data_IF_017429641911
#
_entry.id   IF_017429641911
#
_cell.length_a   1.000
_cell.length_b   1.000
_cell.length_c   1.000
_cell.angle_alpha   90.00
_cell.angle_beta   90.00
_cell.angle_gamma   90.00
#
_symmetry.space_group_name_H-M   'P 1'
#
loop_
_entity.id
_entity.type
_entity.pdbx_description
1 polymer ?
#
# COMPACT_ATOMS: atom_id res chain seq x y z
N UNK A 1 18.95 10.38 -17.68
CA UNK A 1 18.30 9.30 -16.10
C UNK A 1 18.67 10.63 -14.78
N UNK A 2 17.73 11.60 -15.54
CA UNK A 2 18.28 12.37 -13.92
C UNK A 2 17.53 12.37 -12.76
N UNK A 3 16.17 12.10 -13.03
CA UNK A 3 14.95 11.68 -12.69
C UNK A 3 15.09 10.88 -11.04
N UNK A 4 15.58 9.56 -11.35
CA UNK A 4 15.54 8.21 -10.16
C UNK A 4 16.47 9.37 -8.69
N UNK A 5 17.20 10.40 -9.07
CA UNK A 5 17.86 10.77 -7.80
C UNK A 5 17.01 11.88 -7.12
N UNK A 6 15.76 12.56 -7.51
CA UNK A 6 14.90 13.69 -7.09
C UNK A 6 14.72 13.53 -6.22
N UNK A 7 14.31 14.65 -5.00
CA UNK A 7 13.85 14.54 -4.21
C UNK A 7 12.43 15.79 -4.28
N UNK A 8 11.33 15.67 -3.69
CA UNK A 8 10.15 15.97 -3.91
C UNK A 8 9.77 16.80 -2.51
N UNK A 9 9.27 17.81 -2.64
CA UNK A 9 8.93 18.24 -1.03
C UNK A 9 6.98 19.47 -1.85
N UNK A 10 6.03 18.54 -1.12
CA UNK A 10 4.84 19.47 -1.60
C UNK A 10 4.05 19.48 -0.32
N UNK A 11 3.90 20.60 0.20
CA UNK A 11 3.19 21.41 1.40
C UNK A 11 1.63 20.89 1.65
N UNK A 12 1.08 20.86 0.19
CA UNK A 12 -0.26 20.33 0.49
C UNK A 12 -0.80 19.58 -0.86
N UNK A 13 -1.31 18.25 -0.75
CA UNK A 13 -1.90 17.51 -1.69
C UNK A 13 -3.23 17.55 -1.57
N UNK A 14 -4.05 18.15 -2.44
CA UNK A 14 -6.17 17.99 -2.24
C UNK A 14 -6.05 17.05 -3.58
N UNK A 15 -6.70 16.04 -3.22
CA UNK A 15 -7.68 15.19 -4.73
C UNK A 15 -9.21 14.92 -4.58
N UNK A 16 -9.75 15.27 -5.12
CA UNK A 16 -10.82 15.38 -5.08
C UNK A 16 -11.70 13.85 -6.28
N UNK A 17 -12.81 12.97 -5.44
CA UNK A 17 -12.93 12.34 -6.64
C UNK A 17 -14.23 11.97 -6.21
N UNK A 18 -15.13 12.26 -7.64
CA UNK A 18 -16.68 11.73 -7.29
C UNK A 18 -16.86 10.81 -8.63
N UNK A 19 -17.69 9.84 -7.86
CA UNK A 19 -18.88 9.03 -8.50
C UNK A 19 -20.25 8.66 -7.99
N UNK A 20 -20.58 7.64 -8.47
CA UNK A 20 -22.36 7.78 -8.47
C UNK A 20 -22.47 7.04 -6.99
N UNK A 21 -21.78 6.62 -6.52
CA UNK A 21 -21.50 6.01 -5.59
C UNK A 21 -21.50 6.66 -4.34
N UNK A 22 -20.27 7.72 -4.25
CA UNK A 22 -19.95 8.60 -3.33
C UNK A 22 -19.20 9.88 -3.78
N UNK A 23 -18.77 10.85 -2.89
CA UNK A 23 -17.62 12.01 -2.81
C UNK A 23 -16.54 11.48 -2.15
N UNK A 24 -15.52 12.06 -2.42
CA UNK A 24 -14.47 11.69 -1.85
C UNK A 24 -13.26 12.87 -1.62
N UNK A 25 -12.41 12.93 -0.82
CA UNK A 25 -11.71 14.50 -0.43
C UNK A 25 -10.65 13.57 0.25
N UNK A 26 -9.35 13.79 -0.39
CA UNK A 26 -7.82 13.47 0.14
C UNK A 26 -7.41 14.67 0.28
N UNK A 27 -6.37 15.40 1.57
CA UNK A 27 -5.78 15.98 1.52
C UNK A 27 -4.67 15.44 2.38
N UNK A 28 -3.75 16.05 2.13
CA UNK A 28 -2.20 15.19 2.72
C UNK A 28 -1.32 17.00 2.89
N UNK A 29 -0.44 16.94 3.77
CA UNK A 29 -0.05 17.93 3.78
C UNK A 29 1.40 17.76 4.25
N UNK A 30 2.67 18.60 4.01
CA UNK A 30 4.23 18.43 3.97
C UNK A 30 4.15 16.63 3.48
N UNK A 31 4.02 16.90 2.46
CA UNK A 31 4.68 15.51 1.45
C UNK A 31 6.25 15.54 1.28
N UNK A 32 6.87 14.52 1.81
CA UNK A 32 8.51 14.41 1.12
C UNK A 32 8.34 13.36 0.49
N UNK A 33 9.25 13.33 -1.01
CA UNK A 33 9.82 12.09 -1.36
C UNK A 33 11.41 12.53 -1.53
N UNK A 34 11.64 11.55 -1.19
CA UNK A 34 13.61 10.93 -0.83
C UNK A 34 13.92 9.64 -1.70
N UNK A 35 15.07 9.93 -2.24
CA UNK A 35 15.44 8.68 -2.53
C UNK A 35 16.68 8.33 -0.76
N UNK A 36 16.19 7.04 -0.82
CA UNK A 36 17.46 6.72 0.94
C UNK A 36 17.68 5.55 0.44
N UNK A 37 18.66 4.81 1.16
CA UNK A 37 19.76 3.90 1.12
C UNK A 37 18.69 2.62 1.31
N UNK A 38 18.91 1.37 1.14
CA UNK A 38 18.61 -0.07 1.53
C UNK A 38 18.14 0.26 3.26
N UNK A 39 18.77 0.55 4.15
CA UNK A 39 18.60 0.93 5.39
C UNK A 39 17.62 2.12 5.56
N UNK A 40 17.11 2.88 4.69
CA UNK A 40 16.28 3.75 5.00
C UNK A 40 17.41 5.13 5.59
N UNK A 41 18.60 5.26 5.13
CA UNK A 41 19.50 6.38 5.71
C UNK A 41 19.82 7.55 4.09
N UNK A 42 20.15 8.53 4.94
CA UNK A 42 20.11 9.97 3.67
C UNK A 42 21.66 9.43 3.40
N UNK A 43 21.86 9.45 2.14
CA UNK A 43 23.34 9.29 1.71
C UNK A 43 23.66 9.68 0.17
N UNK A 44 24.70 9.01 -0.51
CA UNK A 44 25.13 9.71 -1.60
C UNK A 44 24.22 8.42 -2.39
N UNK A 45 23.46 9.53 -3.96
CA UNK A 45 22.25 8.49 -4.42
C UNK A 45 22.75 7.60 -5.27
N UNK A 46 24.21 6.74 -5.37
CA UNK A 46 24.46 5.74 -5.81
C UNK A 46 24.42 4.69 -5.12
N UNK A 47 24.41 4.79 -3.36
CA UNK A 47 23.85 3.97 -2.55
C UNK A 47 22.63 3.68 -2.29
N UNK A 48 21.81 4.58 -2.90
CA UNK A 48 20.12 4.53 -2.84
C UNK A 48 19.69 3.68 -3.94
N UNK A 49 20.44 2.80 -4.81
CA UNK A 49 20.16 2.08 -5.37
C UNK A 49 21.19 0.85 -5.83
N UNK A 50 20.38 -0.52 -5.94
CA UNK A 50 21.49 -1.72 -6.14
C UNK A 50 21.00 -2.38 -7.49
N UNK A 51 22.50 -2.20 -8.70
CA UNK A 51 22.09 -2.87 -9.91
C UNK A 51 22.80 -4.71 -9.61
N UNK A 52 21.56 -5.61 -10.10
CA UNK A 52 21.86 -6.64 -10.11
C UNK A 52 23.18 -6.92 -11.38
N UNK A 53 24.09 -7.59 -11.28
CA UNK A 53 25.46 -7.57 -11.94
C UNK A 53 25.02 -8.75 -12.87
N UNK A 54 24.03 -9.47 -12.78
CA UNK A 54 23.80 -11.23 -13.35
C UNK A 54 22.37 -10.75 -14.67
N UNK A 55 21.35 -9.67 -14.10
CA UNK A 55 19.95 -10.22 -14.88
C UNK A 55 19.81 -9.06 -15.21
N UNK A 56 20.98 -7.75 -15.12
CA UNK A 56 20.56 -6.33 -15.97
C UNK A 56 18.79 -5.47 -14.99
N UNK A 57 19.02 -5.95 -13.66
CA UNK A 57 17.97 -5.53 -12.97
C UNK A 57 18.10 -4.25 -12.29
N UNK A 58 17.35 -3.79 -11.48
CA UNK A 58 17.82 -2.31 -11.13
C UNK A 58 16.51 -2.06 -10.16
N UNK A 59 17.35 -2.35 -8.47
CA UNK A 59 16.37 -1.59 -7.55
C UNK A 59 16.75 -0.58 -7.13
N UNK A 60 15.58 0.39 -7.04
CA UNK A 60 15.50 1.91 -6.46
C UNK A 60 14.58 1.39 -5.05
N UNK A 61 15.26 3.09 -3.98
CA UNK A 61 15.19 2.93 -2.78
C UNK A 61 14.26 4.27 -2.45
N UNK A 62 13.12 4.62 -2.20
CA UNK A 62 12.58 5.53 -2.12
C UNK A 62 11.54 6.02 -0.59
N UNK A 63 11.86 6.96 0.12
CA UNK A 63 11.10 7.54 1.49
C UNK A 63 10.08 8.16 0.44
N UNK A 64 8.48 7.88 1.26
CA UNK A 64 7.65 8.79 1.16
C UNK A 64 7.50 9.54 2.64
N UNK A 65 7.12 10.52 3.11
CA UNK A 65 6.30 10.70 3.99
C UNK A 65 5.70 11.74 4.42
N UNK A 66 4.65 11.71 5.33
CA UNK A 66 3.83 12.76 5.27
C UNK A 66 3.48 13.33 6.94
N UNK A 67 3.03 14.17 7.01
CA UNK A 67 3.06 14.97 8.54
C UNK A 67 1.43 15.06 8.96
N UNK A 68 0.38 14.85 8.18
CA UNK A 68 -0.91 14.52 8.10
C UNK A 68 -1.33 14.35 6.84
N UNK A 69 -2.82 13.19 7.13
CA UNK A 69 -3.64 13.12 5.49
C UNK A 69 -5.12 13.16 6.06
N UNK A 70 -6.21 13.62 5.72
CA UNK A 70 -7.29 13.52 6.24
C UNK A 70 -8.27 13.00 4.45
N UNK A 71 -8.49 11.64 5.35
CA UNK A 71 -9.41 11.05 4.19
C UNK A 71 -11.03 11.25 4.28
N UNK A 72 -11.91 11.98 3.75
CA UNK A 72 -13.18 11.69 3.93
C UNK A 72 -14.20 11.36 2.87
N UNK A 73 -15.24 10.65 3.38
CA UNK A 73 -15.97 9.82 1.84
C UNK A 73 -17.36 10.10 1.94
N UNK A 74 -18.25 10.82 1.71
CA UNK A 74 -19.84 10.74 1.53
C UNK A 74 -20.41 10.01 0.29
N UNK A 75 -21.40 9.07 1.01
CA UNK A 75 -21.80 8.02 0.29
C UNK A 75 -22.89 8.54 -0.18
N UNK A 76 -23.41 8.43 -1.55
CA UNK A 76 -24.53 8.89 -2.51
C UNK A 76 -26.03 8.16 -2.69
N UNK A 77 -26.45 7.31 -1.30
CA UNK A 77 -27.34 6.81 -1.19
C UNK A 77 -29.00 7.18 -0.65
N UNK A 78 -29.99 6.98 -0.45
CA UNK A 78 -31.42 7.49 0.06
C UNK A 78 -31.20 6.96 1.33
N UNK A 79 -30.74 6.08 1.94
CA UNK A 79 -30.14 5.54 3.23
C UNK A 79 -28.72 6.45 3.85
N UNK A 80 -27.89 6.84 2.95
CA UNK A 80 -26.90 7.58 3.66
C UNK A 80 -27.13 9.34 3.63
N UNK A 81 -27.86 9.85 2.75
CA UNK A 81 -28.09 10.88 2.58
C UNK A 81 -28.13 12.14 3.02
N UNK A 82 -28.18 11.57 4.71
CA UNK A 82 -28.84 12.16 5.92
C UNK A 82 -27.31 12.20 6.58
N UNK A 83 -26.55 11.28 6.63
CA UNK A 83 -25.19 10.30 7.48
C UNK A 83 -24.34 11.80 7.50
N UNK A 84 -23.73 11.79 8.30
CA UNK A 84 -22.43 12.45 8.31
C UNK A 84 -21.35 11.68 7.24
N UNK A 85 -20.09 12.45 7.05
CA UNK A 85 -19.72 11.59 6.00
C UNK A 85 -18.14 10.88 6.97
N UNK A 86 -18.09 10.01 6.02
CA UNK A 86 -16.83 9.25 6.97
C UNK A 86 -15.53 9.97 7.17
N UNK A 87 -14.63 9.66 7.87
CA UNK A 87 -13.26 10.81 7.89
C UNK A 87 -12.03 10.10 8.80
N UNK A 88 -11.66 9.71 8.09
CA UNK A 88 -9.91 9.29 8.48
C UNK A 88 -8.86 10.38 8.59
N UNK A 89 -8.76 9.80 9.93
CA UNK A 89 -6.92 10.89 9.79
C UNK A 89 -5.95 10.04 10.22
N UNK A 90 -4.90 10.58 9.70
CA UNK A 90 -3.93 9.90 9.58
C UNK A 90 -2.48 11.11 10.29
N UNK A 91 -1.90 10.95 10.89
CA UNK A 91 -0.60 11.60 11.91
C UNK A 91 0.34 11.28 10.66
N UNK A 92 1.62 11.40 11.43
CA UNK A 92 2.48 11.49 10.72
C UNK A 92 3.03 10.33 10.06
N UNK A 93 3.32 9.87 9.05
CA UNK A 93 2.95 8.35 7.72
C UNK A 93 4.32 8.42 7.45
N UNK A 94 4.97 7.11 7.53
CA UNK A 94 6.32 6.99 6.64
C UNK A 94 6.02 5.63 5.96
N UNK A 95 6.13 6.13 4.84
CA UNK A 95 6.07 4.85 3.75
C UNK A 95 7.03 4.50 2.67
N UNK A 96 8.02 3.22 2.69
CA UNK A 96 8.93 2.96 2.19
C UNK A 96 8.59 2.48 0.60
N UNK A 97 9.10 3.02 -0.18
CA UNK A 97 9.07 2.19 -1.81
C UNK A 97 9.96 1.48 -1.97
N UNK A 98 10.24 -0.02 -2.63
CA UNK A 98 11.08 -0.56 -3.15
C UNK A 98 10.82 -0.55 -4.65
N UNK A 99 11.88 -0.04 -5.53
CA UNK A 99 10.72 -0.73 -7.08
C UNK A 99 12.08 -1.18 -7.81
N UNK A 100 11.83 -2.40 -8.52
CA UNK A 100 12.42 -3.12 -9.86
C UNK A 100 12.17 -2.86 -11.29
N UNK A 101 13.09 -2.26 -11.37
CA UNK A 101 12.81 -2.39 -13.08
C UNK A 101 13.92 -2.93 -13.91
N UNK A 102 13.60 -3.43 -14.71
CA UNK A 102 14.91 -4.03 -16.00
C UNK A 102 15.37 -2.22 -16.72
N UNK A 103 17.17 -2.64 -17.04
CA UNK A 103 17.68 -1.36 -17.12
C UNK A 103 17.91 -1.62 -19.25
N UNK A 104 17.34 -2.18 -19.36
CA UNK A 104 17.29 -1.68 -21.28
C UNK A 104 16.12 -0.98 -21.80
N UNK A 105 15.10 -1.06 -20.75
CA UNK A 105 14.08 -0.35 -21.32
C UNK A 105 13.17 0.40 -20.15
N UNK A 106 14.02 0.67 -18.81
CA UNK A 106 13.41 0.88 -18.21
C UNK A 106 12.34 0.53 -17.60
N UNK A 107 11.67 -0.64 -17.88
CA UNK A 107 10.09 -1.14 -17.41
C UNK A 107 10.51 -1.34 -15.88
N UNK A 108 8.96 -1.48 -15.18
CA UNK A 108 8.64 -1.42 -14.03
C UNK A 108 8.26 -2.98 -13.71
N UNK A 109 9.13 -3.84 -13.43
CA UNK A 109 8.64 -5.08 -13.12
C UNK A 109 8.02 -5.48 -11.91
N UNK A 110 8.31 -4.56 -10.90
CA UNK A 110 6.90 -4.87 -9.73
C UNK A 110 7.83 -3.81 -8.70
N UNK A 111 7.20 -3.77 -7.45
CA UNK A 111 7.12 -2.44 -6.48
C UNK A 111 6.83 -3.29 -4.88
N UNK A 112 7.44 -2.26 -4.30
CA UNK A 112 6.97 -2.89 -2.85
C UNK A 112 6.69 -1.56 -1.83
N UNK A 113 5.48 -1.32 -1.37
CA UNK A 113 5.26 -0.21 -0.53
C UNK A 113 4.71 -0.59 0.76
N UNK A 114 5.38 -0.05 1.92
CA UNK A 114 5.31 -0.27 3.45
C UNK A 114 5.52 0.81 3.89
N UNK A 115 3.99 1.09 4.39
CA UNK A 115 3.55 2.28 5.22
C UNK A 115 3.31 2.09 6.20
N UNK A 116 3.68 2.43 7.17
CA UNK A 116 3.96 2.39 8.83
C UNK A 116 3.66 4.07 9.57
N UNK A 117 2.02 3.85 9.50
CA UNK A 117 1.63 4.99 10.23
C UNK A 117 1.90 5.16 11.67
N UNK A 118 1.93 6.40 12.44
CA UNK A 118 1.72 6.88 13.99
C UNK A 118 0.31 5.57 14.34
N UNK A 119 0.78 5.61 15.38
CA UNK A 119 -0.59 5.28 16.22
C UNK A 119 -1.65 6.51 15.82
N UNK A 120 -3.10 5.86 15.53
CA UNK A 120 -4.62 6.37 15.07
C UNK A 120 -5.38 5.65 16.04
N UNK A 121 -6.52 6.82 16.04
CA UNK A 121 -7.55 6.57 16.99
C UNK A 121 -9.18 6.79 15.78
N UNK A 122 -9.48 6.20 15.42
CA UNK A 122 -10.78 5.72 14.41
C UNK A 122 -12.48 5.71 15.24
N UNK A 123 -13.01 6.84 15.43
CA UNK A 123 -14.23 6.90 15.83
C UNK A 123 -15.52 6.91 14.47
N UNK A 124 -16.26 6.18 14.71
CA UNK A 124 -17.47 5.72 13.86
C UNK A 124 -18.83 5.86 14.55
N UNK A 125 -19.78 6.34 14.07
CA UNK A 125 -21.15 6.28 14.25
C UNK A 125 -21.61 4.89 13.87
N UNK A 126 -22.47 4.14 13.96
CA UNK A 126 -23.28 2.89 13.51
C UNK A 126 -23.78 3.30 11.75
N UNK A 127 -23.91 4.77 11.77
CA UNK A 127 -24.40 5.30 10.36
C UNK A 127 -23.05 5.32 9.27
N UNK A 128 -21.75 5.69 9.81
CA UNK A 128 -20.97 5.83 9.32
C UNK A 128 -19.97 4.55 9.18
N UNK A 129 -19.90 3.58 9.51
CA UNK A 129 -19.57 2.06 9.56
C UNK A 129 -20.12 1.78 8.55
N UNK A 130 -21.71 1.86 8.56
CA UNK A 130 -22.67 1.76 7.41
C UNK A 130 -22.03 2.68 6.02
N UNK A 131 -21.76 3.21 6.17
CA UNK A 131 -21.37 3.87 5.31
C UNK A 131 -19.54 3.73 4.28
N UNK A 132 -19.02 3.49 5.55
CA UNK A 132 -17.75 2.61 5.53
C UNK A 132 -17.35 1.32 4.61
N UNK A 133 -18.88 0.42 4.87
CA UNK A 133 -18.96 -0.82 4.37
C UNK A 133 -19.66 -0.43 2.49
N UNK A 134 -20.20 0.74 2.60
CA UNK A 134 -20.89 1.02 1.12
C UNK A 134 -20.04 1.27 0.47
N UNK A 135 -18.65 2.64 0.84
CA UNK A 135 -17.94 3.07 0.02
C UNK A 135 -16.89 1.83 -0.62
N UNK A 136 -16.71 1.36 0.77
CA UNK A 136 -15.91 -0.34 0.48
C UNK A 136 -16.00 -1.20 -0.82
N UNK A 137 -17.36 -1.82 -0.49
CA UNK A 137 -18.18 -2.20 -1.50
C UNK A 137 -17.84 -1.38 -3.41
N UNK A 138 -18.62 -0.39 -3.05
CA UNK A 138 -18.32 0.41 -4.35
C UNK A 138 -17.55 0.40 -5.11
N UNK A 139 -15.70 0.35 -4.45
CA UNK A 139 -14.41 0.55 -4.73
C UNK A 139 -14.21 -1.30 -5.14
N UNK A 140 -14.55 -2.16 -4.85
CA UNK A 140 -14.15 -3.08 -5.01
C UNK A 140 -14.34 -3.82 -6.30
N UNK A 141 -14.96 -3.51 -7.47
CA UNK A 141 -15.18 -3.96 -8.63
C UNK A 141 -14.35 -2.70 -9.48
N UNK A 142 -14.13 -1.69 -9.63
CA UNK A 142 -13.28 -1.44 -10.08
C UNK A 142 -11.57 -1.33 -9.85
N UNK A 143 -11.30 -1.43 -8.87
CA UNK A 143 -10.28 -1.84 -8.01
C UNK A 143 -9.75 -3.55 -8.84
N UNK A 144 -10.94 -4.37 -8.87
CA UNK A 144 -10.71 -5.90 -9.39
C UNK A 144 -10.24 -5.14 -10.79
N UNK A 145 -11.57 -4.59 -11.76
CA UNK A 145 -11.16 -4.24 -12.78
C UNK A 145 -9.81 -3.84 -13.65
N UNK A 146 -9.01 -2.53 -12.22
CA UNK A 146 -8.19 -2.38 -12.78
C UNK A 146 -6.39 -3.44 -12.43
N UNK A 147 -6.80 -4.33 -11.64
CA UNK A 147 -5.75 -5.00 -11.12
C UNK A 147 -5.96 -5.85 -12.39
N UNK A 148 -6.97 -6.76 -12.67
CA UNK A 148 -7.24 -7.51 -13.86
C UNK A 148 -6.64 -7.24 -15.30
N UNK A 149 -6.50 -5.58 -15.62
CA UNK A 149 -6.12 -4.98 -16.58
C UNK A 149 -4.59 -5.16 -16.44
N UNK A 150 -4.41 -4.85 -15.56
CA UNK A 150 -2.76 -4.82 -14.80
C UNK A 150 -1.88 -6.01 -15.33
N UNK A 151 -3.08 -7.01 -14.54
CA UNK A 151 -2.38 -8.22 -15.06
C UNK A 151 -2.43 -9.14 -16.07
N UNK A 152 -2.83 -8.75 -16.85
CA UNK A 152 -3.00 -8.71 -18.11
C UNK A 152 -1.87 -8.43 -19.20
N UNK A 153 -1.74 -6.82 -18.98
CA UNK A 153 -0.51 -6.45 -19.50
C UNK A 153 0.96 -7.04 -19.13
N UNK A 154 0.61 -7.18 -17.25
CA UNK A 154 1.80 -7.69 -17.21
C UNK A 154 2.22 -9.37 -17.93
N UNK A 155 0.80 -10.25 -18.12
CA UNK A 155 0.82 -11.36 -18.98
C UNK A 155 1.84 -11.34 -20.63
N UNK A 156 0.94 -10.34 -20.96
CA UNK A 156 1.27 -10.19 -22.69
C UNK A 156 2.92 -9.51 -22.24
N UNK A 157 3.16 -9.04 -21.42
CA UNK A 157 4.98 -8.58 -21.69
C UNK A 157 5.86 -9.69 -21.26
N UNK A 158 5.28 -10.70 -20.02
CA UNK A 158 6.17 -11.70 -20.51
C UNK A 158 6.13 -13.04 -21.42
N UNK A 159 5.35 -12.54 -22.64
CA UNK A 159 4.97 -13.39 -23.77
C UNK A 159 6.15 -13.07 -24.34
N UNK A 160 6.15 -11.75 -24.60
CA UNK A 160 7.39 -11.12 -26.04
C UNK A 160 8.66 -11.05 -25.21
N UNK A 161 9.09 -11.07 -23.92
CA UNK A 161 10.58 -11.38 -23.60
C UNK A 161 11.30 -12.59 -23.88
N UNK A 162 12.21 -12.14 -24.49
CA UNK A 162 12.97 -13.61 -25.04
C UNK A 162 13.89 -14.20 -23.14
N UNK A 163 13.42 -15.55 -23.50
CA UNK A 163 13.98 -16.15 -22.15
C UNK A 163 15.88 -15.93 -22.46
N UNK A 164 16.22 -15.29 -22.75
CA UNK A 164 17.78 -15.45 -22.45
C UNK A 164 18.67 -15.24 -21.31
N UNK A 165 18.60 -17.04 -21.03
CA UNK A 165 19.95 -17.65 -20.75
C UNK A 165 20.68 -16.72 -19.47
N UNK A 166 20.61 -17.35 -18.35
CA UNK A 166 21.38 -17.66 -17.72
C UNK A 166 22.63 -18.09 -17.91
N UNK A 167 23.56 -17.53 -18.33
CA UNK A 167 24.91 -17.80 -18.18
C UNK A 167 25.53 -17.66 -17.09
N UNK A 168 25.90 -18.79 -16.69
CA UNK A 168 27.02 -19.18 -15.64
C UNK A 168 28.49 -18.44 -16.04
N UNK A 169 28.88 -17.57 -15.76
CA UNK A 169 30.22 -17.30 -15.86
C UNK A 169 30.91 -16.98 -14.29
N UNK A 170 32.17 -16.73 -14.30
CA UNK A 170 32.93 -16.87 -12.96
C UNK A 170 32.86 -15.22 -12.40
N UNK A 171 32.63 -15.80 -10.92
CA UNK A 171 32.22 -14.71 -10.19
C UNK A 171 33.36 -13.96 -9.37
N UNK A 172 34.15 -12.80 -9.78
CA UNK A 172 34.95 -11.81 -9.12
C UNK A 172 34.07 -11.53 -7.34
N UNK A 173 34.90 -11.42 -6.56
CA UNK A 173 34.40 -11.25 -5.15
C UNK A 173 33.50 -10.17 -4.86
N UNK A 174 33.48 -8.89 -5.49
CA UNK A 174 32.62 -7.77 -5.74
C UNK A 174 30.81 -7.94 -6.35
N UNK A 175 31.05 -8.50 -7.37
CA UNK A 175 30.01 -8.97 -8.22
C UNK A 175 28.76 -10.06 -6.71
N UNK A 176 29.70 -11.39 -6.09
CA UNK A 176 28.99 -11.86 -5.45
C UNK A 176 28.37 -11.25 -4.01
N UNK A 177 29.17 -10.18 -3.68
CA UNK A 177 28.61 -9.15 -2.67
C UNK A 177 27.18 -8.33 -2.69
N UNK A 178 27.31 -7.88 -4.33
CA UNK A 178 26.20 -7.17 -5.09
C UNK A 178 25.17 -7.99 -5.12
N UNK A 179 25.80 -9.10 -5.56
CA UNK A 179 24.53 -10.38 -6.12
C UNK A 179 23.52 -10.52 -4.60
N UNK A 180 24.23 -10.86 -3.60
CA UNK A 180 23.99 -10.70 -1.95
C UNK A 180 22.81 -9.60 -1.50
N UNK A 181 23.78 -8.89 -2.18
CA UNK A 181 22.75 -7.67 -1.45
C UNK A 181 21.54 -7.64 -1.92
N UNK A 182 21.64 -7.29 -3.41
CA UNK A 182 20.19 -7.88 -4.34
C UNK A 182 19.12 -8.48 -4.53
N UNK A 183 19.50 -9.79 -3.82
CA UNK A 183 19.05 -10.97 -3.47
C UNK A 183 18.54 -10.53 -2.22
N UNK A 184 19.00 -10.17 -1.07
CA UNK A 184 18.55 -9.70 -0.12
C UNK A 184 17.19 -8.56 -0.07
N UNK A 185 16.97 -7.96 -0.74
CA UNK A 185 16.25 -6.76 -1.53
C UNK A 185 15.13 -6.88 -2.20
N UNK A 186 15.38 -7.92 -2.98
CA UNK A 186 15.08 -8.30 -4.09
C UNK A 186 13.27 -8.18 -4.12
N UNK A 187 12.39 -7.70 -5.24
CA UNK A 187 10.62 -7.19 -5.44
C UNK A 187 10.49 -8.97 -6.20
N UNK A 188 9.78 -9.71 -5.65
CA UNK A 188 9.83 -10.88 -6.64
C UNK A 188 8.44 -10.64 -7.01
N UNK A 189 7.41 -9.98 -6.49
CA UNK A 189 5.95 -9.41 -7.06
C UNK A 189 5.96 -8.24 -6.11
N UNK A 190 4.57 -7.67 -6.90
CA UNK A 190 4.20 -6.55 -6.27
C UNK A 190 3.66 -6.82 -5.17
N UNK A 191 4.05 -5.50 -4.30
CA UNK A 191 3.13 -5.99 -2.79
C UNK A 191 2.92 -4.89 -2.05
N UNK A 192 2.19 -4.68 -1.01
CA UNK A 192 1.50 -3.55 -0.44
C UNK A 192 1.90 -3.45 1.30
N UNK A 193 2.00 -3.24 1.83
CA UNK A 193 2.05 -3.59 3.31
C UNK A 193 1.51 -2.85 4.32
N UNK A 194 0.93 -2.30 5.06
CA UNK A 194 0.36 -2.12 6.92
C UNK A 194 1.06 -2.80 7.43
N UNK A 195 2.35 -1.53 8.24
CA UNK A 195 2.47 -2.03 9.69
C UNK A 195 1.62 -0.81 10.34
N UNK A 196 1.19 -1.21 10.90
CA UNK A 196 -0.08 -0.18 11.62
C UNK A 196 0.27 -0.80 13.27
N UNK A 197 0.98 0.08 14.30
CA UNK A 197 2.45 -0.03 15.57
C UNK A 197 0.87 -0.22 16.63
N UNK A 198 -0.01 0.67 16.14
CA UNK A 198 -2.14 0.38 16.88
C UNK A 198 -2.84 1.18 16.34
N UNK A 199 -4.07 0.81 16.53
CA UNK A 199 -5.32 1.07 15.73
C UNK A 199 -6.31 1.54 16.74
N UNK A 200 -6.63 2.35 17.32
CA UNK A 200 -7.92 2.78 18.10
C UNK A 200 -9.38 3.00 17.81
N UNK A 201 -10.29 1.47 17.73
CA UNK A 201 -10.91 1.88 16.65
C UNK A 201 -12.66 2.06 17.92
N UNK A 202 -12.89 2.82 17.54
CA UNK A 202 -14.60 3.53 18.61
C UNK A 202 -15.58 3.34 18.06
N UNK A 203 -16.33 2.78 18.39
CA UNK A 203 -17.46 2.20 17.52
C UNK A 203 -18.14 3.03 18.65
N UNK A 204 -19.28 3.69 17.51
CA UNK A 204 -20.37 4.25 18.90
C UNK A 204 -21.81 4.40 18.68
N UNK A 205 -22.84 4.44 19.11
CA UNK A 205 -24.26 4.71 18.53
C UNK A 205 -24.38 5.89 18.21
N UNK A 206 -25.38 5.93 17.43
CA UNK A 206 -25.84 7.37 16.69
C UNK A 206 -27.28 8.09 17.49
N UNK A 207 -27.15 8.47 18.05
CA UNK A 207 -28.64 9.61 18.41
C UNK A 207 -29.42 9.59 17.00
N UNK A 208 -30.22 9.28 16.70
CA UNK A 208 -31.34 9.42 15.88
C UNK A 208 -31.08 8.73 14.63
N UNK A 209 -31.23 9.05 13.06
CA UNK A 209 -31.87 8.31 11.86
C UNK A 209 -30.72 7.52 11.64
N UNK A 210 -29.14 7.71 12.33
CA UNK A 210 -28.03 6.31 11.94
C UNK A 210 -28.30 5.35 12.82
N UNK A 211 -29.18 5.38 13.90
CA UNK A 211 -29.15 4.15 14.79
C UNK A 211 -29.31 2.77 14.62
N UNK A 212 -29.35 1.80 15.39
CA UNK A 212 -29.34 0.33 14.95
C UNK A 212 -30.80 -0.13 15.42
N UNK A 213 -31.21 -0.55 14.45
CA UNK A 213 -33.03 -1.09 14.42
C UNK A 213 -32.78 -2.30 15.29
N UNK A 214 -31.83 -2.76 15.69
CA UNK A 214 -31.58 -4.04 17.10
C UNK A 214 -32.43 -3.42 18.32
N UNK A 215 -33.37 -4.51 18.79
CA UNK A 215 -34.09 -4.40 19.76
C UNK A 215 -33.61 -4.30 21.31
N UNK A 216 -32.32 -5.14 20.96
CA UNK A 216 -31.40 -5.51 22.55
C UNK A 216 -30.41 -3.99 22.36
N UNK A 217 -30.22 -3.18 21.49
CA UNK A 217 -29.08 -1.99 21.53
C UNK A 217 -30.00 -0.73 21.16
N UNK A 218 -31.57 -0.98 21.97
CA UNK A 218 -32.35 0.21 22.50
C UNK A 218 -31.53 1.43 22.99
N UNK A 219 -31.38 1.17 23.91
CA UNK A 219 -30.61 2.04 24.61
C UNK A 219 -29.07 2.57 24.34
N UNK A 220 -28.46 2.11 23.22
CA UNK A 220 -27.36 2.45 22.75
C UNK A 220 -26.19 1.11 23.29
N UNK A 221 -25.19 2.06 22.48
CA UNK A 221 -23.85 1.05 22.83
C UNK A 221 -22.53 1.71 22.53
N UNK A 222 -21.43 1.21 23.09
CA UNK A 222 -19.91 1.95 22.42
C UNK A 222 -19.52 0.62 22.69
N UNK A 223 -18.57 -0.11 21.43
CA UNK A 223 -17.44 -0.78 21.49
C UNK A 223 -16.10 -0.25 21.13
N UNK A 224 -15.08 -0.12 22.07
CA UNK A 224 -13.68 0.51 21.84
C UNK A 224 -12.72 -1.00 21.72
N UNK A 225 -12.47 -1.11 20.52
CA UNK A 225 -11.03 -2.07 19.65
C UNK A 225 -9.97 -2.04 19.60
N UNK A 226 -8.90 -2.29 20.18
CA UNK A 226 -7.45 -1.78 20.02
C UNK A 226 -6.65 -3.07 19.60
N UNK A 227 -6.32 -2.86 18.14
CA UNK A 227 -5.26 -3.70 17.80
C UNK A 227 -3.91 -3.30 17.77
N UNK A 228 -3.28 -4.13 18.31
CA UNK A 228 -1.97 -3.98 18.57
C UNK A 228 -1.09 -4.27 17.71
N UNK A 229 0.42 -3.87 16.76
CA UNK A 229 0.76 -4.35 15.43
C UNK A 229 0.32 -5.16 14.78
N UNK A 230 -0.88 -4.54 14.42
CA UNK A 230 -1.35 -5.18 12.94
C UNK A 230 -0.09 -5.01 11.59
N UNK A 231 -0.59 -6.38 11.36
CA UNK A 231 0.58 -6.33 9.64
C UNK A 231 -0.68 -6.88 8.71
N UNK A 232 -0.99 -5.94 7.94
CA UNK A 232 -1.70 -6.70 6.85
C UNK A 232 -0.91 -6.61 5.27
N UNK A 233 -0.85 -7.89 4.73
CA UNK A 233 0.00 -7.66 3.47
C UNK A 233 -1.12 -7.72 1.76
N UNK A 234 -0.98 -7.08 1.06
CA UNK A 234 -1.59 -7.14 -0.08
C UNK A 234 -0.59 -7.32 -1.16
N UNK A 235 -0.92 -9.04 -1.96
CA UNK A 235 -0.21 -8.86 -3.50
C UNK A 235 -1.10 -9.14 -4.35
N UNK A 236 -1.57 -8.03 -4.56
CA UNK A 236 -2.36 -7.64 -5.92
C UNK A 236 -2.59 -8.94 -7.32
N UNK A 237 -1.29 -9.67 -7.76
CA UNK A 237 -1.06 -10.30 -8.77
C UNK A 237 -1.05 -11.84 -8.76
N UNK A 238 -1.09 -12.07 -7.34
CA UNK A 238 -0.28 -13.36 -6.56
C UNK A 238 -1.79 -14.70 -7.10
N UNK A 239 -1.52 -15.70 -7.64
CA UNK A 239 -1.89 -16.60 -8.07
C UNK A 239 -2.20 -17.44 -6.82
N UNK A 240 -3.45 -17.96 -6.56
CA UNK A 240 -3.55 -19.16 -5.53
C UNK A 240 -2.59 -20.19 -4.98
N UNK A 241 -2.65 -20.79 -6.39
CA UNK A 241 -1.27 -22.14 -6.43
C UNK A 241 0.22 -21.59 -6.50
N UNK A 242 0.52 -19.89 -6.55
CA UNK A 242 1.47 -19.75 -6.19
C UNK A 242 2.19 -19.74 -4.68
N UNK A 243 3.75 -20.29 -4.78
CA UNK A 243 4.56 -19.88 -3.69
C UNK A 243 4.58 -18.80 -2.79
N UNK A 244 4.45 -19.11 -1.50
CA UNK A 244 4.03 -18.36 -0.68
C UNK A 244 5.48 -18.02 0.53
N UNK A 245 6.76 -18.58 0.46
CA UNK A 245 7.20 -18.96 1.30
C UNK A 245 8.45 -17.85 1.17
N UNK A 246 8.02 -16.91 0.16
CA UNK A 246 8.74 -15.28 0.53
C UNK A 246 8.03 -14.22 1.58
N UNK A 247 6.72 -14.61 1.52
CA UNK A 247 5.99 -13.76 2.02
C UNK A 247 6.21 -13.86 3.65
N UNK A 248 6.87 -12.16 4.21
CA UNK A 248 6.98 -12.09 5.30
C UNK A 248 5.99 -12.55 6.29
N UNK A 249 6.39 -13.22 7.63
CA UNK A 249 5.49 -13.54 8.48
C UNK A 249 4.61 -15.27 8.23
N UNK A 250 4.21 -15.44 6.74
CA UNK A 250 4.24 -16.51 6.38
C UNK A 250 4.44 -17.72 6.65
N UNK A 251 3.29 -18.80 7.53
CA UNK A 251 3.73 -20.26 7.80
C UNK A 251 2.65 -21.16 6.73
N UNK A 252 3.40 -21.81 6.28
CA UNK A 252 2.05 -22.90 5.68
C UNK A 252 1.45 -23.53 7.24
N UNK A 253 0.12 -23.54 6.88
CA UNK A 253 -0.34 -24.31 7.94
C UNK A 253 -0.41 -25.91 7.38
N UNK A 254 0.25 -26.92 8.72
CA UNK A 254 0.68 -28.11 7.80
C UNK A 254 -0.57 -28.86 8.21
N UNK A 255 -1.16 -28.91 6.99
CA UNK A 255 -2.36 -30.17 7.41
C UNK A 255 -1.64 -31.49 8.04
N UNK A 256 -2.04 -31.27 8.97
CA UNK A 256 -1.90 -33.33 10.02
C UNK A 256 -3.04 -34.01 9.54
#
# INVERSE_FOLDING_TARGET
>A
MIIDGISVAVNQVQVEFSCDAFTSTIQISRVTVESRTPEGRKGDLRLTRIKSPDTGQLLIFKELEWQSARIEAKAHSAAAENLQPLRLLLGNTHCRIVIKKRLSDCAVLGSRLAIRPEPLAWALTDGQLRAALACAAALAEPVKKATAAATRAKAVRKIEEPRDQIQSRSSTGDKDILARMFAKHDVRETSYHLLAPRIDLHLCDDPGLGRSDKPSLSKGGALQVTLVSMQADLFPYHKASGDRRHWRGYRECVSH
#
